data_IF_864651212178
#
_entry.id   IF_864651212178
#
_cell.length_a   1.000
_cell.length_b   1.000
_cell.length_c   1.000
_cell.angle_alpha   90.00
_cell.angle_beta   90.00
_cell.angle_gamma   90.00
#
_symmetry.space_group_name_H-M   'P 1'
#
loop_
_entity.id
_entity.type
_entity.pdbx_description
1 polymer ?
#
# COMPACT_ATOMS: atom_id res chain seq x y z
N UNK A 1 13.77 -12.21 -11.23
CA UNK A 1 15.00 -11.03 -12.16
C UNK A 1 13.96 -10.37 -12.52
N UNK A 2 15.29 -9.33 -13.21
CA UNK A 2 14.75 -7.59 -13.97
C UNK A 2 14.19 -7.75 -15.18
N UNK A 3 13.57 -7.57 -15.50
CA UNK A 3 13.61 -7.23 -17.02
C UNK A 3 12.84 -5.23 -16.82
N UNK A 4 13.60 -5.19 -18.17
CA UNK A 4 13.19 -3.64 -18.73
C UNK A 4 12.04 -3.66 -20.11
N UNK A 5 11.43 -2.84 -19.79
CA UNK A 5 10.84 -2.02 -21.58
C UNK A 5 11.63 -1.13 -21.92
N UNK A 6 10.94 -0.49 -22.82
CA UNK A 6 11.19 1.05 -23.66
C UNK A 6 10.53 2.37 -23.20
N UNK A 7 10.50 3.11 -23.71
CA UNK A 7 9.41 4.56 -24.23
C UNK A 7 8.27 4.20 -24.98
N UNK A 8 8.01 3.06 -24.96
CA UNK A 8 7.29 2.65 -26.24
C UNK A 8 5.80 1.66 -25.71
N UNK A 9 5.01 1.38 -26.58
CA UNK A 9 4.19 0.12 -25.65
C UNK A 9 4.67 -1.35 -25.59
N UNK A 10 5.51 -2.09 -24.87
CA UNK A 10 5.72 -3.16 -24.83
C UNK A 10 4.51 -4.59 -23.84
N UNK A 11 5.01 -5.66 -24.51
CA UNK A 11 4.26 -6.83 -23.51
C UNK A 11 5.54 -7.90 -22.84
N UNK A 12 5.67 -7.61 -21.38
CA UNK A 12 6.48 -8.36 -20.83
C UNK A 12 5.92 -9.44 -19.99
N UNK A 13 6.47 -10.54 -20.23
CA UNK A 13 6.24 -11.63 -18.81
C UNK A 13 6.81 -12.50 -18.74
N UNK A 14 6.64 -11.88 -17.21
CA UNK A 14 7.71 -12.86 -16.39
C UNK A 14 7.89 -14.95 -16.57
N UNK A 15 8.43 -15.03 -15.33
CA UNK A 15 8.64 -16.89 -15.10
C UNK A 15 7.33 -16.93 -13.82
N UNK A 16 7.98 -18.15 -13.62
CA UNK A 16 7.51 -18.90 -12.37
C UNK A 16 8.12 -18.83 -10.90
N UNK A 17 9.34 -17.35 -11.14
CA UNK A 17 9.77 -16.89 -9.92
C UNK A 17 9.71 -15.11 -9.83
N UNK A 18 10.36 -15.30 -9.10
CA UNK A 18 10.37 -13.68 -8.70
C UNK A 18 10.56 -13.03 -9.37
N UNK A 19 10.16 -12.17 -9.88
CA UNK A 19 10.35 -10.88 -11.06
C UNK A 19 10.20 -9.60 -11.19
N UNK A 20 10.86 -8.41 -11.24
CA UNK A 20 10.62 -7.06 -11.51
C UNK A 20 11.10 -6.93 -12.53
N UNK A 21 9.93 -6.32 -12.66
CA UNK A 21 8.96 -6.06 -14.72
C UNK A 21 8.86 -4.39 -13.93
N UNK A 22 9.56 -3.58 -14.69
CA UNK A 22 9.46 -2.47 -15.57
C UNK A 22 9.34 -1.86 -17.20
N UNK A 23 8.11 -1.61 -17.04
CA UNK A 23 7.66 -0.92 -18.31
C UNK A 23 8.28 0.26 -19.36
N UNK A 24 8.52 1.49 -18.48
CA UNK A 24 8.86 2.48 -18.78
C UNK A 24 8.06 3.61 -19.19
N UNK A 25 7.97 4.05 -20.70
CA UNK A 25 6.98 4.70 -21.02
C UNK A 25 5.98 4.14 -22.40
N UNK A 26 5.00 4.57 -22.51
CA UNK A 26 3.88 3.69 -23.30
C UNK A 26 3.22 3.29 -22.86
N UNK A 27 2.23 2.46 -23.72
CA UNK A 27 0.72 1.70 -22.65
C UNK A 27 1.57 -0.10 -22.74
N UNK A 28 1.93 -0.16 -21.47
CA UNK A 28 2.28 -1.44 -21.46
C UNK A 28 1.75 -2.48 -20.96
N UNK A 29 2.02 -3.91 -21.01
CA UNK A 29 1.29 -5.11 -20.64
C UNK A 29 2.34 -6.01 -19.78
N UNK A 30 2.11 -5.47 -18.42
CA UNK A 30 3.42 -6.74 -17.77
C UNK A 30 2.23 -7.79 -17.14
N UNK A 31 2.87 -8.47 -17.11
CA UNK A 31 2.46 -10.23 -16.63
C UNK A 31 3.43 -10.62 -16.01
N UNK A 32 3.34 -11.01 -14.81
CA UNK A 32 4.05 -11.63 -13.42
C UNK A 32 4.54 -13.31 -14.21
N UNK A 33 3.05 -13.66 -14.30
CA UNK A 33 3.09 -15.15 -14.44
C UNK A 33 2.85 -15.72 -13.17
N UNK A 34 4.31 -16.17 -12.51
CA UNK A 34 4.10 -16.54 -11.31
C UNK A 34 5.02 -16.84 -10.13
N UNK A 35 4.76 -16.05 -8.59
CA UNK A 35 5.94 -15.65 -8.26
C UNK A 35 5.30 -14.69 -6.79
N UNK A 36 6.12 -13.83 -7.14
CA UNK A 36 5.98 -12.82 -5.91
C UNK A 36 6.42 -11.28 -6.16
N UNK A 37 5.95 -10.61 -7.60
CA UNK A 37 6.41 -9.97 -8.50
C UNK A 37 6.19 -8.78 -7.82
N UNK A 38 7.29 -7.61 -8.74
CA UNK A 38 6.80 -6.24 -8.50
C UNK A 38 7.27 -6.02 -10.09
N UNK A 39 5.90 -4.77 -10.07
CA UNK A 39 5.60 -4.45 -10.99
C UNK A 39 5.58 -2.84 -11.49
N UNK A 40 6.28 -2.07 -12.14
CA UNK A 40 6.35 -0.76 -12.16
C UNK A 40 5.70 -0.76 -13.73
N UNK A 41 4.66 0.24 -14.25
CA UNK A 41 4.58 0.09 -15.19
C UNK A 41 5.22 1.24 -16.29
N UNK A 42 4.99 2.73 -15.22
CA UNK A 42 5.77 3.67 -15.81
C UNK A 42 4.61 4.88 -16.17
N UNK A 43 5.32 5.39 -17.38
CA UNK A 43 4.31 6.26 -18.35
C UNK A 43 3.26 5.63 -19.24
N UNK A 44 1.93 5.74 -18.34
CA UNK A 44 1.29 5.24 -19.55
C UNK A 44 -0.54 4.88 -19.08
N UNK A 45 -0.88 4.32 -20.21
CA UNK A 45 -1.62 3.64 -19.32
C UNK A 45 -1.77 2.13 -19.51
N UNK A 46 -1.03 1.39 -18.56
CA UNK A 46 -0.62 0.46 -18.50
C UNK A 46 -1.99 -0.99 -17.84
N UNK A 47 -1.23 -1.96 -18.15
CA UNK A 47 -2.38 -3.44 -17.77
C UNK A 47 -0.83 -4.00 -16.73
N UNK A 48 -1.55 -4.45 -15.67
CA UNK A 48 -0.31 -4.89 -14.64
C UNK A 48 -1.54 -5.89 -14.12
N UNK A 49 -0.99 -7.32 -14.43
CA UNK A 49 -1.40 -8.43 -14.25
C UNK A 49 0.11 -9.35 -13.24
N UNK A 50 -0.57 -9.48 -11.88
CA UNK A 50 0.78 -10.03 -10.74
C UNK A 50 1.04 -11.56 -11.01
N UNK A 51 -0.10 -12.02 -11.79
CA UNK A 51 -0.14 -13.40 -11.78
C UNK A 51 -0.96 -14.86 -10.83
N UNK A 52 0.03 -16.23 -10.60
CA UNK A 52 0.19 -16.75 -9.45
C UNK A 52 1.42 -15.99 -8.62
N UNK A 53 0.38 -15.47 -7.60
CA UNK A 53 1.50 -15.20 -5.88
C UNK A 53 0.73 -15.32 -4.93
N UNK A 54 0.99 -13.90 -3.98
CA UNK A 54 0.44 -13.64 -3.03
C UNK A 54 1.03 -12.53 -2.09
N UNK A 55 1.72 -12.15 -3.03
CA UNK A 55 2.42 -10.72 -2.89
C UNK A 55 2.77 -9.88 -4.20
N UNK A 56 2.03 -10.25 -5.09
CA UNK A 56 2.34 -9.33 -6.35
C UNK A 56 2.30 -7.85 -6.00
N UNK A 57 2.59 -7.26 -6.39
CA UNK A 57 3.23 -5.47 -6.44
C UNK A 57 2.91 -4.71 -7.41
N UNK A 58 2.09 -3.75 -7.31
CA UNK A 58 1.87 -2.63 -8.31
C UNK A 58 2.61 -1.59 -7.43
N UNK A 59 4.01 -1.16 -7.99
CA UNK A 59 4.90 -0.01 -7.42
C UNK A 59 4.72 1.56 -8.30
N UNK A 60 4.64 2.43 -7.47
CA UNK A 60 4.62 3.89 -7.84
C UNK A 60 5.48 4.99 -7.34
N UNK A 61 6.64 3.86 -6.46
CA UNK A 61 7.68 4.54 -5.79
C UNK A 61 8.63 5.52 -6.49
N UNK A 62 8.43 5.25 -7.79
CA UNK A 62 9.44 5.85 -8.83
C UNK A 62 8.47 7.35 -9.51
N UNK A 63 7.49 7.78 -9.36
CA UNK A 63 6.55 8.43 -9.42
C UNK A 63 6.97 10.03 -8.92
N UNK A 64 6.20 10.56 -10.06
CA UNK A 64 7.04 12.33 -10.04
C UNK A 64 5.81 13.06 -9.01
N UNK A 65 4.74 12.43 -8.69
CA UNK A 65 3.85 13.47 -8.27
C UNK A 65 2.63 11.66 -7.47
N UNK A 66 1.83 12.13 -6.71
CA UNK A 66 1.15 11.72 -5.95
C UNK A 66 -0.47 10.66 -7.14
N UNK A 67 -0.51 9.47 -6.84
CA UNK A 67 -1.09 8.87 -7.30
C UNK A 67 -2.56 8.55 -6.96
N UNK A 68 -3.16 8.13 -7.65
CA UNK A 68 -4.70 7.51 -7.55
C UNK A 68 -5.43 6.58 -8.15
N UNK A 69 -5.30 5.28 -7.62
CA UNK A 69 -5.95 4.34 -8.04
C UNK A 69 -6.96 3.66 -7.23
N UNK A 70 -7.74 2.41 -7.80
CA UNK A 70 -8.42 1.59 -7.28
C UNK A 70 -8.04 0.09 -7.59
N UNK A 71 -7.19 -0.94 -6.90
CA UNK A 71 -7.60 -2.11 -7.36
C UNK A 71 -8.29 -2.61 -8.71
N UNK A 72 -9.93 -2.65 -8.15
CA UNK A 72 -10.97 -2.61 -8.97
C UNK A 72 -11.28 -1.74 -10.31
N UNK A 73 -11.12 -0.35 -9.70
CA UNK A 73 -11.59 0.25 -10.75
C UNK A 73 -10.70 1.37 -11.12
N UNK A 74 -9.15 0.65 -11.56
CA UNK A 74 -7.96 1.27 -12.05
C UNK A 74 -7.48 2.55 -11.38
N UNK A 75 -6.75 3.11 -12.78
CA UNK A 75 -5.32 4.31 -11.89
C UNK A 75 -6.00 5.93 -12.70
N UNK A 76 -6.16 6.39 -11.83
CA UNK A 76 -7.07 7.41 -12.30
C UNK A 76 -5.85 8.89 -11.59
N UNK A 77 -4.63 8.98 -11.63
CA UNK A 77 -4.04 10.32 -10.95
C UNK A 77 -2.82 10.14 -11.19
N UNK A 78 -1.70 10.98 -11.72
CA UNK A 78 -0.60 10.69 -11.46
C UNK A 78 0.10 9.76 -12.64
N UNK A 79 0.71 9.36 -12.08
CA UNK A 79 1.60 7.84 -13.13
C UNK A 79 0.54 6.25 -13.11
N UNK A 80 -0.29 6.92 -12.27
CA UNK A 80 -1.37 5.44 -12.29
C UNK A 80 -2.35 5.57 -13.59
N UNK A 81 -2.62 7.05 -13.98
CA UNK A 81 -3.28 6.99 -14.97
C UNK A 81 -3.86 6.24 -16.12
N UNK A 82 -4.99 5.83 -15.92
CA UNK A 82 -5.21 4.89 -17.11
C UNK A 82 -5.06 3.44 -16.92
N UNK A 83 -4.34 3.10 -15.52
CA UNK A 83 -3.57 1.26 -15.50
C UNK A 83 -4.69 0.66 -15.06
N UNK A 84 -4.70 -0.32 -15.28
CA UNK A 84 -5.76 -1.75 -15.03
C UNK A 84 -5.00 -2.57 -14.36
N UNK A 85 -5.44 -3.28 -13.22
CA UNK A 85 -4.70 -4.15 -12.18
C UNK A 85 -5.41 -5.10 -11.83
N UNK A 86 -5.06 -6.95 -12.23
CA UNK A 86 -5.46 -8.51 -12.24
C UNK A 86 -4.49 -9.08 -11.15
N UNK A 87 -4.96 -9.51 -10.21
CA UNK A 87 -3.60 -10.55 -9.12
C UNK A 87 -2.46 -9.37 -8.42
N UNK A 88 -3.48 -8.31 -8.17
CA UNK A 88 -2.36 -7.66 -7.32
C UNK A 88 -2.69 -7.09 -5.99
N UNK A 89 -1.84 -7.83 -4.63
CA UNK A 89 -2.31 -8.09 -3.63
C UNK A 89 -1.63 -7.05 -2.79
N UNK A 90 -0.37 -6.10 -2.96
CA UNK A 90 0.11 -5.30 -2.51
C UNK A 90 0.31 -3.92 -3.36
N UNK A 91 -0.18 -2.48 -3.01
CA UNK A 91 0.50 -1.31 -3.25
C UNK A 91 1.65 -0.49 -2.97
N UNK A 92 2.58 -0.23 -3.30
CA UNK A 92 3.57 0.93 -3.06
C UNK A 92 3.30 2.36 -3.66
N UNK A 93 3.03 3.26 -3.01
CA UNK A 93 2.76 4.75 -3.22
C UNK A 93 3.59 5.22 -3.80
N UNK A 94 3.71 6.81 -3.93
CA UNK A 94 5.02 7.52 -4.11
C UNK A 94 5.41 8.15 -3.01
N UNK A 95 6.56 9.46 -3.18
CA UNK A 95 6.95 10.13 -2.17
C UNK A 95 6.01 11.39 -2.01
N UNK A 96 4.94 11.13 -2.51
CA UNK A 96 3.61 12.03 -2.46
C UNK A 96 1.96 12.14 -2.14
N UNK A 97 1.46 13.02 -1.45
CA UNK A 97 0.05 12.91 -1.05
C UNK A 97 -0.81 11.50 -1.90
N UNK A 98 -0.78 10.31 -1.76
CA UNK A 98 -1.65 9.48 -2.95
C UNK A 98 -2.79 9.23 -2.15
N UNK A 99 -3.81 8.12 -3.01
CA UNK A 99 -5.18 7.51 -2.81
C UNK A 99 -5.27 6.54 -3.27
N UNK A 100 -4.88 5.32 -2.50
CA UNK A 100 -4.87 3.99 -2.84
C UNK A 100 -6.08 3.21 -1.81
N UNK A 101 -6.78 2.49 -2.96
CA UNK A 101 -8.36 2.03 -2.41
C UNK A 101 -7.72 0.35 -3.15
N UNK A 102 -7.62 -0.52 -2.14
CA UNK A 102 -7.69 -2.41 -2.92
C UNK A 102 -8.80 -2.62 -3.32
N UNK A 103 -8.98 -4.19 -3.09
CA UNK A 103 -9.96 -4.77 -3.64
C UNK A 103 -10.90 -5.75 -2.56
N UNK A 104 -10.91 -6.83 -3.12
CA UNK A 104 -11.80 -7.82 -1.95
C UNK A 104 -10.99 -8.97 -1.14
N UNK A 105 -9.60 -9.02 -1.91
CA UNK A 105 -8.62 -9.89 -1.36
C UNK A 105 -8.08 -9.25 -0.23
N UNK A 106 -7.05 -9.90 0.74
CA UNK A 106 -6.01 -9.01 1.49
C UNK A 106 -5.01 -8.25 1.05
N UNK A 107 -5.38 -7.42 0.55
CA UNK A 107 -4.02 -6.63 0.74
C UNK A 107 -3.08 -5.61 1.65
N UNK A 108 -2.42 -5.12 0.96
CA UNK A 108 -1.01 -4.62 2.03
C UNK A 108 -0.93 -3.12 0.88
N UNK A 109 -1.30 -2.08 1.80
CA UNK A 109 -1.19 -1.27 0.96
C UNK A 109 0.05 -0.10 1.90
N UNK A 110 1.38 0.45 0.75
CA UNK A 110 2.27 1.35 1.49
C UNK A 110 1.94 2.72 0.73
N UNK A 111 1.35 3.75 1.60
CA UNK A 111 1.68 5.35 1.60
C UNK A 111 2.56 5.81 0.92
N UNK A 112 3.76 5.88 1.82
CA UNK A 112 5.02 6.31 1.97
C UNK A 112 5.63 7.46 2.50
N UNK A 113 5.74 8.96 1.70
CA UNK A 113 5.69 10.21 2.31
C UNK A 113 4.64 10.83 1.44
N UNK A 114 4.08 11.81 2.62
CA UNK A 114 2.84 12.54 2.15
C UNK A 114 1.56 12.44 2.90
N UNK A 115 0.76 13.14 2.56
CA UNK A 115 -0.49 12.55 3.27
C UNK A 115 -1.44 11.85 2.57
N UNK A 116 -1.48 10.69 2.88
CA UNK A 116 -1.97 9.71 1.84
C UNK A 116 -3.26 9.08 2.59
N UNK A 117 -3.93 8.46 1.17
CA UNK A 117 -5.60 8.15 1.82
C UNK A 117 -5.35 6.48 1.29
N UNK A 118 -4.96 5.31 2.42
CA UNK A 118 -5.59 4.78 1.99
C UNK A 118 -6.72 3.74 2.28
N UNK A 119 -7.62 2.92 1.09
CA UNK A 119 -8.42 1.98 1.80
C UNK A 119 -8.36 0.67 1.74
N UNK A 120 -8.44 0.02 2.72
CA UNK A 120 -8.21 -1.83 2.44
C UNK A 120 -8.98 -2.48 1.53
N UNK A 121 -10.22 -1.93 1.60
CA UNK A 121 -11.54 -2.62 0.83
C UNK A 121 -12.55 -3.62 1.64
N UNK A 122 -12.71 -4.93 0.81
CA UNK A 122 -12.83 -6.15 1.38
C UNK A 122 -11.85 -6.94 1.61
N UNK A 123 -11.88 -7.61 3.01
CA UNK A 123 -10.74 -8.07 3.29
C UNK A 123 -9.74 -8.24 5.07
N UNK A 124 -8.63 -8.52 4.81
CA UNK A 124 -7.90 -8.40 6.78
C UNK A 124 -6.97 -7.38 6.07
N UNK A 125 -6.70 -6.13 5.92
CA UNK A 125 -5.75 -5.58 5.12
C UNK A 125 -4.49 -4.93 6.40
N UNK A 126 -3.68 -4.67 5.57
CA UNK A 126 -2.25 -4.46 5.97
C UNK A 126 -2.48 -2.86 5.86
N UNK A 127 -2.28 -1.57 6.58
CA UNK A 127 -2.51 -0.30 6.18
C UNK A 127 -0.97 0.55 6.67
N UNK A 128 -0.11 0.80 5.70
CA UNK A 128 0.84 1.62 6.22
C UNK A 128 0.89 2.65 5.64
N UNK A 129 0.57 3.54 6.63
CA UNK A 129 0.50 5.48 5.50
C UNK A 129 1.68 5.89 5.65
N UNK A 130 2.86 5.92 6.39
CA UNK A 130 3.96 6.38 5.92
C UNK A 130 4.33 7.82 7.35
N UNK A 131 5.25 8.13 6.55
CA UNK A 131 5.61 9.97 6.91
C UNK A 131 4.48 11.06 6.58
N UNK A 132 4.15 12.02 7.55
CA UNK A 132 3.17 12.76 7.49
C UNK A 132 1.28 11.89 7.95
N UNK A 133 0.79 13.21 7.31
CA UNK A 133 -0.41 13.03 7.99
C UNK A 133 -1.30 11.89 7.02
N UNK A 134 -2.26 10.96 7.79
CA UNK A 134 -2.54 9.92 6.77
C UNK A 134 -3.91 9.49 7.15
N UNK A 135 -5.23 9.10 6.51
CA UNK A 135 -6.45 8.23 6.25
C UNK A 135 -6.05 6.99 6.22
N UNK A 136 -6.12 6.16 7.29
CA UNK A 136 -6.22 4.55 6.74
C UNK A 136 -7.54 4.30 7.51
N UNK A 137 -8.38 3.41 6.28
CA UNK A 137 -9.91 3.11 6.68
C UNK A 137 -9.32 1.65 6.04
N UNK A 138 -9.65 0.70 6.98
CA UNK A 138 -9.25 -0.34 6.88
C UNK A 138 -10.44 -1.19 5.72
N UNK A 139 -12.16 -1.18 6.19
CA UNK A 139 -12.64 -1.51 5.20
C UNK A 139 -14.14 -2.53 6.24
N UNK A 140 -14.23 -3.28 5.03
CA UNK A 140 -14.99 -4.05 5.51
C UNK A 140 -13.91 -5.17 5.85
N UNK A 141 -13.99 -5.66 7.03
CA UNK A 141 -12.90 -7.19 7.35
C UNK A 141 -12.84 -7.34 9.35
N UNK A 142 -12.38 -8.14 9.63
CA UNK A 142 -12.36 -8.01 11.10
C UNK A 142 -11.17 -8.07 11.88
N UNK A 143 -9.99 -7.47 10.86
CA UNK A 143 -8.50 -7.60 11.39
C UNK A 143 -7.84 -7.19 10.43
N UNK A 144 -8.57 -5.51 10.08
CA UNK A 144 -7.82 -4.42 9.40
C UNK A 144 -6.51 -3.94 10.13
N UNK A 145 -5.61 -4.07 9.82
CA UNK A 145 -4.65 -3.33 10.62
C UNK A 145 -3.74 -1.96 9.74
N UNK A 146 -3.58 -0.88 10.48
CA UNK A 146 -2.65 -0.34 10.55
C UNK A 146 -1.39 -0.62 11.19
N UNK A 147 -0.42 -0.06 9.99
CA UNK A 147 0.79 -0.96 10.95
C UNK A 147 2.11 0.17 10.95
N UNK A 148 2.50 0.33 11.94
CA UNK A 148 3.92 1.31 12.53
C UNK A 148 5.42 0.62 12.79
N UNK A 149 5.22 -0.46 12.08
CA UNK A 149 6.44 -1.45 12.67
C UNK A 149 8.01 -1.30 11.92
N UNK A 150 7.32 0.08 10.93
CA UNK A 150 9.14 0.50 10.35
C UNK A 150 9.05 1.80 10.84
N UNK A 151 8.59 2.12 11.91
CA UNK A 151 8.47 4.05 12.42
C UNK A 151 10.11 4.15 13.13
N UNK A 152 10.78 4.93 12.78
CA UNK A 152 11.99 4.92 13.64
C UNK A 152 11.56 5.67 14.68
N UNK A 153 10.93 5.80 15.72
CA UNK A 153 10.31 6.81 16.87
C UNK A 153 9.40 5.85 17.37
N UNK A 154 8.89 5.70 18.75
CA UNK A 154 7.62 5.11 19.64
C UNK A 154 6.64 6.12 19.05
N UNK A 155 5.35 5.33 18.75
CA UNK A 155 3.79 5.94 17.86
C UNK A 155 3.27 6.19 19.58
N UNK A 156 2.50 7.48 19.27
CA UNK A 156 1.37 7.93 20.52
C UNK A 156 0.01 7.48 19.38
N UNK A 157 -1.15 7.22 19.58
CA UNK A 157 -2.23 7.29 18.82
C UNK A 157 -3.31 6.62 19.55
N UNK A 158 -4.41 6.70 19.31
CA UNK A 158 -5.83 5.93 19.65
C UNK A 158 -6.81 5.75 17.71
N UNK A 159 -7.06 4.65 17.77
CA UNK A 159 -8.37 4.40 16.97
C UNK A 159 -9.18 5.58 17.42
N UNK A 160 -9.28 5.69 18.33
CA UNK A 160 -11.36 6.80 18.23
C UNK A 160 -10.77 8.37 17.83
N UNK A 161 -9.35 9.05 18.33
CA UNK A 161 -9.28 10.16 18.29
C UNK A 161 -7.82 10.59 17.56
N UNK A 162 -7.04 9.57 17.10
CA UNK A 162 -6.11 9.41 15.65
C UNK A 162 -4.68 9.36 16.62
N UNK A 163 -3.59 9.99 15.62
CA UNK A 163 -2.21 9.91 16.23
C UNK A 163 -1.82 11.30 16.30
N UNK A 164 -1.42 11.18 17.68
CA UNK A 164 -0.77 12.55 18.12
C UNK A 164 1.36 12.96 18.76
N UNK A 165 1.81 11.28 18.01
CA UNK A 165 3.28 11.46 18.35
C UNK A 165 4.06 10.34 17.35
N UNK A 166 5.33 10.53 17.13
CA UNK A 166 6.03 9.48 16.26
C UNK A 166 5.58 9.80 14.87
N UNK A 167 5.49 8.66 13.81
CA UNK A 167 5.39 8.70 12.62
C UNK A 167 3.48 8.97 12.31
N UNK A 168 2.52 8.44 13.53
CA UNK A 168 1.62 8.57 13.74
C UNK A 168 0.86 10.08 13.49
N UNK A 169 1.91 11.14 14.07
CA UNK A 169 0.88 12.52 13.89
C UNK A 169 0.41 12.84 12.83
N UNK A 170 -1.35 12.88 13.01
CA UNK A 170 -2.12 13.53 12.23
C UNK A 170 -3.04 12.64 11.39
N UNK A 171 -2.83 11.17 11.47
CA UNK A 171 -2.90 10.20 10.85
C UNK A 171 -5.06 9.93 11.93
N UNK A 172 -5.59 9.44 10.78
CA UNK A 172 -6.95 9.10 11.17
C UNK A 172 -7.17 8.11 10.80
N UNK A 173 -8.34 7.60 11.16
CA UNK A 173 -8.53 5.70 10.84
C UNK A 173 -9.91 5.76 11.43
N UNK A 174 -10.57 4.71 10.43
CA UNK A 174 -11.47 4.15 10.36
C UNK A 174 -11.67 2.38 10.33
N UNK A 175 -12.40 1.69 10.65
CA UNK A 175 -12.80 0.72 10.64
C UNK A 175 -11.44 -0.35 10.64
N UNK A 176 -10.26 -0.26 11.25
CA UNK A 176 -9.10 -0.78 11.68
C UNK A 176 -9.09 -1.34 12.85
N UNK A 177 -9.26 -2.69 13.06
CA UNK A 177 -9.35 -3.55 14.16
C UNK A 177 -7.92 -3.85 15.02
N UNK A 178 -6.61 -3.50 14.32
CA UNK A 178 -5.53 -4.24 14.44
C UNK A 178 -4.48 -2.82 14.38
N UNK A 179 -3.84 -2.88 15.48
CA UNK A 179 -2.69 -1.63 15.25
C UNK A 179 -1.43 -2.39 15.21
N UNK A 180 -0.04 -2.53 14.73
CA UNK A 180 1.45 -3.31 14.95
C UNK A 180 1.78 -1.66 15.24
N UNK A 181 2.19 -1.72 16.73
CA UNK A 181 3.43 -0.46 16.84
C UNK A 181 4.50 -0.42 16.08
N UNK A 182 5.54 0.40 16.91
CA UNK A 182 6.98 0.42 16.54
C UNK A 182 8.08 -0.62 17.37
N UNK A 183 9.15 -0.39 16.79
CA UNK A 183 10.54 -1.45 18.25
C UNK A 183 11.08 -0.38 18.98
N UNK A 184 9.60 0.54 19.62
CA UNK A 184 10.13 1.51 20.54
C UNK A 184 9.01 1.73 21.58
N UNK A 185 8.92 2.09 22.50
CA UNK A 185 8.14 2.31 23.27
C UNK A 185 7.01 3.17 22.87
N UNK A 186 5.71 2.51 22.52
CA UNK A 186 4.49 3.28 22.00
C UNK A 186 3.70 3.47 23.43
N UNK A 187 2.43 3.97 22.35
CA UNK A 187 1.23 4.33 23.11
C UNK A 187 0.27 4.46 22.44
N UNK A 188 -0.66 3.24 22.42
CA UNK A 188 -1.38 2.92 21.53
C UNK A 188 -3.07 2.72 22.11
N UNK A 189 -4.07 3.38 21.80
CA UNK A 189 -5.58 2.85 22.21
C UNK A 189 -6.35 2.48 21.69
N UNK A 190 -7.16 1.82 21.86
CA UNK A 190 -8.38 0.91 21.01
C UNK A 190 -9.49 2.39 21.33
N UNK A 191 -10.54 2.00 19.87
CA UNK A 191 -12.03 2.88 19.72
C UNK A 191 -13.14 2.41 20.87
N UNK A 192 -12.86 1.54 21.64
CA UNK A 192 -14.11 1.44 22.07
C UNK A 192 -14.69 -0.16 21.55
N UNK A 193 -13.77 -0.72 20.18
CA UNK A 193 -14.54 -1.75 19.42
C UNK A 193 -13.54 -3.44 20.28
N UNK A 194 -13.73 -4.06 19.44
CA UNK A 194 -13.09 -5.01 20.20
C UNK A 194 -11.36 -4.64 18.98
N UNK A 195 -10.83 -4.36 19.70
CA UNK A 195 -9.43 -4.29 18.55
C UNK A 195 -8.03 -4.92 19.62
N UNK A 196 -6.98 -5.34 18.70
CA UNK A 196 -5.77 -6.00 18.62
C UNK A 196 -4.97 -4.75 18.53
N UNK A 197 -4.01 -4.73 19.96
CA UNK A 197 -3.20 -3.78 19.87
C UNK A 197 -2.19 -4.70 20.49
N UNK A 198 -0.66 -4.29 19.51
CA UNK A 198 0.46 -4.82 19.47
C UNK A 198 2.03 -4.03 19.79
N UNK A 199 1.91 -3.46 20.73
CA UNK A 199 3.46 -2.82 20.59
C UNK A 199 4.88 -2.63 20.37
N UNK A 200 4.50 -3.95 20.00
CA UNK A 200 6.17 -4.44 19.29
C UNK A 200 6.87 -4.94 20.38
N UNK A 201 8.10 -3.82 20.39
CA UNK A 201 9.03 -3.96 21.24
C UNK A 201 9.24 -2.40 21.58
N UNK A 202 9.78 -2.55 22.80
CA UNK A 202 9.90 -1.36 23.99
C UNK A 202 9.04 -1.69 24.82
N UNK A 203 8.70 -0.26 25.66
CA UNK A 203 7.96 -0.44 27.26
C UNK A 203 6.79 0.24 26.50
N UNK A 204 5.49 -0.43 26.32
CA UNK A 204 4.53 -0.07 25.48
C UNK A 204 3.73 0.40 26.88
N UNK A 205 2.44 1.22 26.07
CA UNK A 205 1.69 1.60 27.28
C UNK A 205 -0.20 1.83 26.42
#
# INVERSE_FOLDING_TARGET
EYVYGSEFADTITGTDAVNRLVGGGGNDTLDGAGGNDILLGGLGADTLIGGVGTQDAASYQDATSGVALSLTGGGTGGEATGDTFSGIEYVYGSDFSDSITGDAAVNRLVGGIGNDSLSGGDGNDVLIGGLEADTLIGGAGTQDAASYQYAEEGVNLSLATGGIGGEAVGDTFSGVEFVYGSAYGDTIAGDGSVNRLVGGAGNDS
#
